data_IF_203401403666
#
_entry.id   IF_203401403666
#
_cell.length_a   1.000
_cell.length_b   1.000
_cell.length_c   1.000
_cell.angle_alpha   90.00
_cell.angle_beta   90.00
_cell.angle_gamma   90.00
#
_symmetry.space_group_name_H-M   'P 1'
#
loop_
_entity.id
_entity.type
_entity.pdbx_description
1 polymer ?
#
# COMPACT_ATOMS: atom_id res chain seq x y z
N UNK A 1 -15.17 -7.51 1.60
CA UNK A 1 -14.49 -6.53 0.49
C UNK A 1 -13.07 -5.83 1.29
N UNK A 2 -11.66 -6.62 1.17
CA UNK A 2 -10.80 -5.22 1.07
C UNK A 2 -10.76 -4.68 0.37
N UNK A 3 -10.37 -3.29 0.57
CA UNK A 3 -10.59 -2.15 -0.64
C UNK A 3 -8.42 -1.35 -0.14
N UNK A 4 -8.39 -1.35 -1.10
CA UNK A 4 -6.55 -0.16 -1.25
C UNK A 4 -6.63 0.23 -2.33
N UNK A 5 -5.27 1.11 -2.54
CA UNK A 5 -4.62 1.77 -3.44
C UNK A 5 -3.45 1.46 -4.34
N UNK A 6 -3.22 0.79 -4.88
CA UNK A 6 -2.31 0.85 -5.64
C UNK A 6 -1.60 2.02 -6.02
N UNK A 7 -0.27 2.54 -6.52
CA UNK A 7 0.58 3.23 -7.39
C UNK A 7 1.02 2.37 -8.02
N UNK A 8 0.79 2.05 -9.74
CA UNK A 8 1.39 1.50 -10.33
C UNK A 8 3.05 1.54 -10.37
N UNK A 9 3.57 3.45 -10.13
CA UNK A 9 4.84 3.63 -10.27
C UNK A 9 5.33 3.02 -8.66
N UNK A 10 5.00 2.25 -7.95
CA UNK A 10 5.44 1.79 -6.71
C UNK A 10 5.86 0.62 -7.26
N UNK A 11 5.68 -0.14 -8.18
CA UNK A 11 6.10 -1.49 -8.22
C UNK A 11 7.39 -1.54 -9.49
N UNK A 12 8.40 -2.42 -8.93
CA UNK A 12 9.99 -2.83 -9.39
C UNK A 12 9.37 -3.00 -10.96
N UNK A 13 10.63 -2.53 -11.66
CA UNK A 13 10.48 -2.58 -13.34
C UNK A 13 9.83 -4.11 -13.66
N UNK A 14 9.49 -4.36 -14.56
CA UNK A 14 9.54 -5.64 -14.95
C UNK A 14 9.29 -6.88 -13.63
N UNK A 15 8.22 -6.25 -12.34
CA UNK A 15 7.36 -7.19 -11.91
C UNK A 15 6.39 -7.29 -12.17
N UNK A 16 5.49 -8.70 -11.99
CA UNK A 16 4.44 -9.17 -12.79
C UNK A 16 3.66 -9.58 -11.72
N UNK A 17 2.11 -8.69 -11.48
CA UNK A 17 1.21 -9.03 -10.36
C UNK A 17 0.11 -9.95 -11.31
N UNK A 18 0.09 -11.35 -11.77
CA UNK A 18 -0.74 -12.04 -12.03
C UNK A 18 -1.80 -12.92 -11.19
N UNK A 19 -2.73 -13.46 -12.00
CA UNK A 19 -4.05 -14.45 -11.42
C UNK A 19 -4.48 -13.61 -9.72
N UNK A 20 -5.07 -12.25 -10.21
CA UNK A 20 -5.54 -11.50 -9.71
C UNK A 20 -7.31 -11.02 -9.74
N UNK A 21 -7.85 -11.63 -8.42
CA UNK A 21 -9.42 -11.63 -8.65
C UNK A 21 -9.85 -9.76 -8.28
N UNK A 22 -9.23 -9.01 -8.70
CA UNK A 22 -9.15 -7.81 -8.43
C UNK A 22 -10.50 -6.77 -8.96
N UNK A 23 -11.75 -6.08 -8.28
CA UNK A 23 -12.31 -5.32 -8.67
C UNK A 23 -11.63 -4.01 -8.73
N UNK A 24 -11.49 -3.71 -10.04
CA UNK A 24 -11.31 -2.22 -10.30
C UNK A 24 -11.99 -1.25 -10.33
N UNK A 25 -11.96 -0.05 -9.07
CA UNK A 25 -13.11 0.91 -8.59
C UNK A 25 -12.73 2.18 -9.74
N UNK A 26 -11.56 2.24 -10.08
CA UNK A 26 -11.08 3.67 -10.26
C UNK A 26 -9.58 3.71 -10.94
N UNK A 27 -9.42 4.41 -11.41
CA UNK A 27 -7.80 4.77 -12.28
C UNK A 27 -8.17 6.09 -12.50
N UNK A 28 -6.82 6.92 -11.50
CA UNK A 28 -6.87 8.39 -11.25
C UNK A 28 -5.01 8.57 -11.59
N UNK A 29 -4.83 9.95 -12.77
CA UNK A 29 -3.64 9.67 -12.10
C UNK A 29 -3.47 11.18 -10.89
N UNK A 30 -2.69 11.59 -10.69
CA UNK A 30 -2.28 12.31 -9.64
C UNK A 30 -0.95 12.88 -9.65
N UNK A 31 -0.56 14.52 -9.68
CA UNK A 31 0.58 14.95 -9.30
C UNK A 31 0.92 15.43 -7.71
N UNK A 32 0.97 14.71 -7.04
CA UNK A 32 1.06 15.28 -5.46
C UNK A 32 1.99 16.07 -4.94
N UNK A 33 1.96 17.18 -4.11
CA UNK A 33 2.66 18.27 -3.75
C UNK A 33 4.17 17.28 -2.73
N UNK A 34 3.83 16.17 -2.14
CA UNK A 34 4.58 15.75 -1.31
C UNK A 34 5.17 14.28 -1.28
N UNK A 35 5.65 14.64 -2.68
CA UNK A 35 6.83 13.58 -3.34
C UNK A 35 8.09 13.56 -3.08
N UNK A 36 8.29 12.45 -3.06
CA UNK A 36 10.05 12.23 -2.39
C UNK A 36 10.92 12.60 -3.53
N UNK A 37 12.13 12.49 -3.63
CA UNK A 37 13.35 12.30 -4.46
C UNK A 37 13.67 10.52 -5.02
N UNK A 38 12.95 9.67 -4.64
CA UNK A 38 12.91 7.96 -5.00
C UNK A 38 11.65 7.84 -5.48
N UNK A 39 10.52 8.91 -5.53
CA UNK A 39 9.14 8.98 -6.47
C UNK A 39 8.88 9.59 -7.38
N UNK A 40 8.32 8.94 -8.36
CA UNK A 40 7.84 9.97 -9.60
C UNK A 40 6.76 10.56 -9.28
N UNK A 41 6.96 12.18 -10.26
CA UNK A 41 6.36 13.35 -10.26
C UNK A 41 4.92 12.84 -10.54
N UNK A 42 4.35 12.22 -10.76
CA UNK A 42 2.99 11.56 -11.72
C UNK A 42 2.80 10.07 -11.07
N UNK A 43 1.67 10.03 -10.41
CA UNK A 43 1.52 8.53 -10.04
C UNK A 43 0.11 8.19 -10.63
N UNK A 44 -0.21 7.00 -11.08
CA UNK A 44 -1.24 6.07 -11.54
C UNK A 44 -1.85 5.35 -10.55
N UNK A 45 -2.72 6.41 -9.46
CA UNK A 45 -3.56 5.08 -8.50
C UNK A 45 -4.84 4.20 -9.21
N UNK A 46 -4.56 2.65 -8.64
CA UNK A 46 -5.47 1.71 -9.20
C UNK A 46 -6.55 2.16 -7.33
N UNK A 47 -7.50 2.18 -7.86
CA UNK A 47 -7.89 2.16 -6.84
C UNK A 47 -8.53 0.52 -6.75
N UNK A 48 -8.65 -0.57 -5.66
CA UNK A 48 -9.38 -1.61 -6.15
C UNK A 48 -10.14 -2.29 -4.73
N UNK A 49 -10.96 -3.59 -4.96
CA UNK A 49 -11.55 -4.07 -4.01
C UNK A 49 -10.93 -5.63 -4.55
N UNK A 50 -10.54 -6.43 -3.16
CA UNK A 50 -10.67 -7.97 -3.35
C UNK A 50 -11.61 -8.76 -2.19
N UNK A 51 -11.52 -9.66 -2.36
CA UNK A 51 -12.52 -10.86 -1.50
C UNK A 51 -11.65 -10.30 -0.21
N UNK A 52 -12.06 -10.31 0.75
CA UNK A 52 -11.34 -10.47 2.21
C UNK A 52 -10.25 -11.44 2.50
N UNK A 53 -11.27 -12.73 2.41
CA UNK A 53 -10.14 -13.78 2.36
C UNK A 53 -8.64 -14.32 1.57
N UNK A 54 -8.44 -12.90 0.35
CA UNK A 54 -7.60 -13.20 -0.31
C UNK A 54 -6.53 -11.36 -0.24
N UNK A 55 -7.19 -10.95 0.64
CA UNK A 55 -6.39 -9.93 1.48
C UNK A 55 -4.98 -10.49 1.52
N UNK A 56 -4.29 -11.12 2.90
CA UNK A 56 -3.39 -11.41 3.25
C UNK A 56 -2.50 -12.17 2.06
N UNK A 57 -2.73 -12.72 0.98
CA UNK A 57 -2.58 -13.11 -0.44
C UNK A 57 -1.73 -11.97 -0.89
N UNK A 58 -2.55 -11.31 -1.45
CA UNK A 58 -2.44 -10.02 -2.10
C UNK A 58 -1.44 -9.33 -1.15
N UNK A 59 -1.70 -9.15 -0.07
CA UNK A 59 -0.52 -8.22 1.06
C UNK A 59 1.04 -8.85 0.63
N UNK A 60 1.31 -10.12 1.06
CA UNK A 60 2.41 -10.38 0.71
C UNK A 60 2.91 -10.63 -0.75
N UNK A 61 2.11 -11.05 -1.35
CA UNK A 61 2.70 -10.81 -3.25
C UNK A 61 3.25 -9.34 -3.36
N UNK A 62 2.46 -8.04 -2.93
CA UNK A 62 2.64 -7.24 -3.21
C UNK A 62 3.92 -6.84 -2.49
N UNK A 63 4.18 -7.09 -1.64
CA UNK A 63 5.37 -6.58 -0.47
C UNK A 63 6.73 -7.59 -1.61
N UNK A 64 6.77 -8.33 -1.80
CA UNK A 64 7.40 -8.74 -2.89
C UNK A 64 7.97 -8.21 -4.24
N UNK A 65 6.62 -7.25 -4.73
CA UNK A 65 7.40 -6.89 -5.94
C UNK A 65 7.38 -5.44 -6.02
N UNK A 66 6.92 -4.59 -4.95
CA UNK A 66 6.94 -2.98 -4.63
C UNK A 66 8.13 -3.01 -4.35
N UNK A 67 8.43 -1.44 -5.16
CA UNK A 67 10.06 -0.77 -5.04
C UNK A 67 10.12 -0.38 -4.08
N UNK A 68 11.68 -0.09 -3.83
CA UNK A 68 12.12 0.80 -2.24
C UNK A 68 13.27 1.64 -2.58
N UNK A 69 13.53 2.58 -2.27
CA UNK A 69 12.80 3.15 -0.89
C UNK A 69 11.26 4.30 -1.25
N UNK A 70 10.89 4.54 -0.14
CA UNK A 70 9.71 5.51 -0.20
C UNK A 70 8.30 4.74 -0.86
N UNK A 71 8.35 3.43 -0.50
CA UNK A 71 6.59 3.02 -1.60
C UNK A 71 6.00 2.17 0.02
N UNK A 72 4.74 2.11 -0.07
CA UNK A 72 3.83 1.32 0.62
C UNK A 72 2.57 1.21 -0.05
N UNK A 73 1.70 0.11 -0.34
CA UNK A 73 0.33 -0.09 0.14
C UNK A 73 -0.25 -0.15 0.61
N UNK A 74 -1.39 0.70 1.19
CA UNK A 74 -2.43 0.06 2.29
C UNK A 74 -3.75 -0.69 1.66
N UNK A 75 -3.99 -1.44 2.31
CA UNK A 75 -5.25 -2.41 2.22
C UNK A 75 -5.94 -2.76 3.18
N UNK A 76 -7.60 -2.26 3.26
CA UNK A 76 -8.23 -2.73 4.65
C UNK A 76 -9.23 -3.65 4.19
N UNK A 77 -9.56 -4.27 5.53
CA UNK A 77 -11.28 -5.00 5.49
C UNK A 77 -11.69 -4.76 6.59
N UNK A 78 -12.65 -4.85 6.90
CA UNK A 78 -13.63 -4.65 8.58
C UNK A 78 -12.67 -4.48 9.67
N UNK A 79 -11.98 -5.83 9.50
CA UNK A 79 -11.58 -6.13 10.64
C UNK A 79 -9.56 -5.64 10.77
N UNK A 80 -9.21 -5.95 10.31
CA UNK A 80 -7.62 -5.51 9.95
C UNK A 80 -7.71 -4.61 8.59
N UNK A 81 -5.80 -4.09 9.11
CA UNK A 81 -5.39 -2.89 7.99
C UNK A 81 -3.81 -3.76 7.54
N UNK A 82 -3.83 -3.65 6.60
CA UNK A 82 -2.56 -4.01 5.69
C UNK A 82 -1.89 -3.01 5.62
N UNK A 83 -0.44 -3.15 6.10
CA UNK A 83 0.37 -1.62 5.23
C UNK A 83 1.25 -2.31 4.90
N UNK A 84 1.82 -2.45 3.53
CA UNK A 84 2.60 -3.46 2.61
C UNK A 84 3.44 -2.71 2.28
N UNK A 85 5.02 -2.65 2.93
CA UNK A 85 6.58 -2.94 2.24
C UNK A 85 6.81 -3.21 1.62
N UNK A 86 7.62 -2.77 0.78
CA UNK A 86 9.03 -4.06 0.23
C UNK A 86 9.56 -4.57 1.05
N UNK A 87 9.19 -5.91 1.26
CA UNK A 87 9.39 -7.38 1.86
C UNK A 87 9.13 -7.43 3.01
N UNK A 88 7.98 -6.34 3.49
CA UNK A 88 7.56 -6.29 4.64
C UNK A 88 5.91 -5.89 4.01
N UNK A 89 5.06 -6.83 5.67
CA UNK A 89 3.61 -6.83 5.43
C UNK A 89 3.66 -6.39 7.19
N UNK A 90 2.91 -4.76 7.21
CA UNK A 90 2.73 -5.11 8.80
C UNK A 90 1.15 -5.04 8.70
N UNK A 91 0.54 -6.10 9.82
CA UNK A 91 -1.09 -6.59 9.99
C UNK A 91 -1.30 -5.97 11.37
N UNK A 92 -2.61 -5.19 11.29
CA UNK A 92 -3.01 -5.20 12.38
C UNK A 92 -4.21 -4.82 12.47
N UNK A 93 -5.31 -4.67 13.90
CA UNK A 93 -6.66 -4.50 13.97
C UNK A 93 -6.58 -3.60 13.96
N UNK A 94 -8.42 -3.20 13.03
CA UNK A 94 -9.06 -1.85 13.23
C UNK A 94 -9.07 -1.03 14.29
N UNK A 95 -8.70 -0.07 14.53
CA UNK A 95 -8.44 0.61 15.92
C UNK A 95 -7.90 -0.08 16.70
N UNK A 96 -6.60 -0.67 16.73
CA UNK A 96 -5.53 -0.73 17.48
C UNK A 96 -4.29 0.53 17.30
N UNK A 97 -4.03 1.20 18.04
CA UNK A 97 -3.41 2.41 17.64
C UNK A 97 -1.77 2.37 17.81
N UNK A 98 -1.66 0.97 18.38
CA UNK A 98 0.08 0.46 19.00
C UNK A 98 0.28 -0.38 17.53
N UNK A 99 -0.38 -1.30 16.98
CA UNK A 99 -0.20 -2.04 15.57
C UNK A 99 0.29 -0.78 14.35
N UNK A 100 -0.99 0.58 14.69
CA UNK A 100 -0.68 1.78 13.46
C UNK A 100 0.36 2.13 13.82
N UNK A 101 0.86 2.78 15.17
CA UNK A 101 2.16 3.48 15.41
C UNK A 101 3.30 2.49 15.37
N UNK A 102 3.35 1.59 15.19
CA UNK A 102 4.56 0.25 14.63
C UNK A 102 4.77 0.38 13.66
N UNK A 103 4.15 0.39 12.61
CA UNK A 103 3.30 0.58 10.88
C UNK A 103 4.06 1.99 10.31
N UNK A 104 3.69 2.61 11.16
CA UNK A 104 3.95 4.58 10.87
C UNK A 104 5.53 4.50 11.22
N UNK A 105 6.33 4.32 12.13
CA UNK A 105 7.50 4.28 12.85
C UNK A 105 8.46 3.80 11.63
N UNK A 106 7.72 2.51 11.28
CA UNK A 106 8.65 1.50 9.99
C UNK A 106 8.77 2.49 8.67
N UNK A 107 7.82 3.16 8.33
CA UNK A 107 6.86 3.56 7.32
C UNK A 107 8.11 4.84 6.95
N UNK A 108 8.11 5.62 8.23
CA UNK A 108 9.02 6.85 8.18
C UNK A 108 10.47 6.10 7.91
N UNK A 109 11.03 5.14 8.70
CA UNK A 109 12.64 5.16 8.83
C UNK A 109 12.50 4.32 7.15
N UNK A 110 11.71 4.51 6.39
CA UNK A 110 12.33 3.71 4.97
C UNK A 110 11.92 5.35 4.07
N UNK A 111 12.35 6.07 4.48
CA UNK A 111 11.95 7.11 3.38
C UNK A 111 10.13 8.10 3.64
N UNK A 112 9.61 7.17 4.03
CA UNK A 112 7.73 7.48 3.73
C UNK A 112 7.27 8.60 4.58
N UNK A 113 7.29 9.96 4.14
CA UNK A 113 6.87 11.25 4.55
C UNK A 113 5.49 11.25 5.82
N UNK A 114 5.71 11.62 7.08
CA UNK A 114 4.31 11.48 7.46
C UNK A 114 3.33 11.86 7.43
N UNK A 115 3.24 12.63 5.97
CA UNK A 115 1.94 13.19 5.23
C UNK A 115 1.09 12.40 4.37
N UNK A 116 2.36 11.40 4.16
CA UNK A 116 1.46 9.97 3.57
C UNK A 116 1.26 8.60 4.60
N UNK A 117 1.45 8.85 6.10
CA UNK A 117 1.50 8.46 6.94
C UNK A 117 0.24 8.15 7.84
N UNK A 118 -0.69 8.79 6.56
CA UNK A 118 -2.02 9.27 7.38
C UNK A 118 -3.67 8.53 7.10
N UNK A 119 -3.40 6.64 7.09
CA UNK A 119 -4.30 5.65 7.26
C UNK A 119 -5.13 5.66 8.18
N UNK A 120 -6.47 5.63 7.88
CA UNK A 120 -7.56 5.45 8.81
C UNK A 120 -7.53 4.75 10.44
N UNK A 121 -7.77 5.13 11.29
CA UNK A 121 -7.67 4.47 12.82
C UNK A 121 -8.67 2.63 12.78
#
# INVERSE_FOLDING_TARGET
>A
MAAGVLIAESLRVGAVLDNLSLIVRRIQRSAPTNVTADQAPVWTLVFFEIADIEAAALADQLSEVLDAPGWYVDLHTAQDSFIVFPGRVARYRRGDPQGRAEAQKYGRAHGIPDSQLDWPA
#
